data_IF_758483646084
#
_entry.id   IF_758483646084
#
_cell.length_a   1.000
_cell.length_b   1.000
_cell.length_c   1.000
_cell.angle_alpha   90.00
_cell.angle_beta   90.00
_cell.angle_gamma   90.00
#
_symmetry.space_group_name_H-M   'P 1'
#
loop_
_entity.id
_entity.type
_entity.pdbx_description
1 polymer ?
#
# COMPACT_ATOMS: atom_id res chain seq x y z
N UNK A 1 -8.98 -0.31 -23.28
CA UNK A 1 -9.53 -0.13 -22.10
C UNK A 1 -9.05 -1.10 -21.15
N UNK A 2 -8.68 -0.66 -19.42
CA UNK A 2 -8.58 -1.50 -18.72
C UNK A 2 -9.47 -2.42 -18.18
N UNK A 3 -8.69 -3.76 -17.75
CA UNK A 3 -10.29 -4.84 -17.28
C UNK A 3 -10.72 -4.67 -16.17
N UNK A 4 -11.39 -5.16 -15.14
CA UNK A 4 -11.94 -4.98 -14.23
C UNK A 4 -10.72 -5.16 -13.05
N UNK A 5 -9.91 -6.00 -13.24
CA UNK A 5 -8.59 -6.48 -12.66
C UNK A 5 -7.62 -4.96 -12.92
N UNK A 6 -7.51 -4.21 -13.72
CA UNK A 6 -6.69 -3.26 -13.55
C UNK A 6 -7.17 -2.01 -12.84
N UNK A 7 -8.96 -1.73 -13.40
CA UNK A 7 -9.06 -0.81 -12.47
C UNK A 7 -9.42 -1.18 -10.57
N UNK A 8 -9.79 -2.39 -10.64
CA UNK A 8 -9.08 -2.42 -8.95
C UNK A 8 -7.64 -2.70 -8.64
N UNK A 9 -7.00 -2.90 -9.14
CA UNK A 9 -5.59 -2.63 -8.93
C UNK A 9 -5.27 -1.11 -8.53
N UNK A 10 -5.32 -0.60 -9.52
CA UNK A 10 -5.63 1.09 -9.75
C UNK A 10 -5.93 1.50 -8.80
N UNK A 11 -7.39 1.33 -7.97
CA UNK A 11 -7.75 2.14 -7.12
C UNK A 11 -7.83 1.41 -5.81
N UNK A 12 -7.11 0.45 -5.34
CA UNK A 12 -6.30 0.03 -4.16
C UNK A 12 -5.35 0.53 -4.11
N UNK A 13 -4.59 0.75 -5.35
CA UNK A 13 -3.20 1.92 -5.09
C UNK A 13 -3.53 2.91 -5.03
N UNK A 14 -4.80 3.96 -5.29
CA UNK A 14 -5.12 5.26 -4.88
C UNK A 14 -5.37 5.28 -3.39
N UNK A 15 -5.99 4.27 -3.11
CA UNK A 15 -6.11 3.87 -1.91
C UNK A 15 -5.02 3.83 -0.69
N UNK A 16 -4.20 2.96 -0.87
CA UNK A 16 -2.95 2.83 -0.28
C UNK A 16 -1.84 4.30 -0.28
N UNK A 17 -2.10 5.42 -1.49
CA UNK A 17 -0.87 6.27 -1.42
C UNK A 17 -2.20 7.09 -0.88
N UNK A 18 -3.28 7.50 -0.80
CA UNK A 18 -4.55 8.59 -0.12
C UNK A 18 -4.22 8.46 1.51
N UNK A 19 -3.97 6.71 1.92
CA UNK A 19 -3.78 6.72 3.46
C UNK A 19 -2.69 7.16 4.28
N UNK A 20 -1.51 6.69 3.37
CA UNK A 20 0.01 6.87 3.79
C UNK A 20 0.14 8.60 3.69
N UNK A 21 -0.27 9.35 2.53
CA UNK A 21 -0.41 10.85 2.78
C UNK A 21 -1.00 11.19 3.71
N UNK A 22 -2.18 10.83 4.38
CA UNK A 22 -2.53 11.90 5.33
C UNK A 22 -2.15 11.19 6.45
N UNK A 23 -1.45 9.91 6.88
CA UNK A 23 -0.49 9.42 7.59
C UNK A 23 0.70 10.32 7.62
N UNK A 24 1.05 10.58 6.65
CA UNK A 24 2.41 11.87 6.62
C UNK A 24 2.05 13.19 7.10
N UNK A 25 1.07 13.61 6.76
CA UNK A 25 0.83 15.03 7.03
C UNK A 25 0.46 15.01 8.51
N UNK A 26 -0.15 14.09 8.84
CA UNK A 26 -0.15 14.15 10.53
C UNK A 26 1.01 13.78 11.19
N UNK A 27 1.69 12.94 11.13
CA UNK A 27 3.31 12.76 11.52
C UNK A 27 3.85 13.66 10.97
N UNK A 28 3.70 14.54 10.05
CA UNK A 28 4.52 15.97 10.07
C UNK A 28 4.25 16.84 10.97
N UNK A 29 2.49 17.37 10.87
CA UNK A 29 2.03 18.36 11.48
C UNK A 29 2.70 18.19 13.18
N UNK A 30 2.72 16.61 13.91
CA UNK A 30 3.07 16.91 15.19
C UNK A 30 4.54 16.92 15.10
N UNK A 31 5.23 17.35 14.22
CA UNK A 31 6.74 17.62 14.40
C UNK A 31 7.05 19.06 14.45
N UNK A 32 5.92 19.73 14.02
CA UNK A 32 5.51 21.37 13.36
C UNK A 32 5.31 21.92 14.68
N UNK A 33 5.25 23.47 15.18
CA UNK A 33 4.43 24.26 16.21
C UNK A 33 3.75 25.14 15.30
N UNK A 34 3.48 24.87 13.70
CA UNK A 34 2.19 25.70 13.28
C UNK A 34 1.46 24.89 12.99
N UNK A 35 0.36 24.31 13.82
CA UNK A 35 -0.33 23.44 13.75
C UNK A 35 -2.05 23.52 12.47
N UNK A 36 -2.26 24.93 12.45
CA UNK A 36 -3.00 25.44 11.91
C UNK A 36 -3.01 25.32 9.64
N UNK A 37 -1.78 25.71 9.46
CA UNK A 37 -1.55 25.05 8.34
C UNK A 37 -1.76 23.85 7.79
N UNK A 38 -1.78 22.93 8.54
CA UNK A 38 -1.91 21.61 8.15
C UNK A 38 -3.12 20.84 8.08
N UNK A 39 -4.30 21.53 8.90
CA UNK A 39 -5.80 21.44 9.24
C UNK A 39 -6.53 20.57 7.38
N UNK A 40 -6.10 21.99 6.94
CA UNK A 40 -6.88 21.89 5.89
C UNK A 40 -6.36 20.50 4.73
N UNK A 41 -4.84 20.51 4.94
CA UNK A 41 -4.03 19.54 4.40
C UNK A 41 -4.78 17.70 4.56
N UNK A 42 -4.91 17.51 6.09
CA UNK A 42 -5.10 16.41 6.56
C UNK A 42 -6.99 16.00 6.01
N UNK A 43 -8.09 17.38 6.04
CA UNK A 43 -9.21 17.41 5.74
C UNK A 43 -9.02 16.97 4.16
N UNK A 44 -8.61 17.49 3.69
CA UNK A 44 -8.60 17.04 1.81
C UNK A 44 -7.73 15.61 1.78
N UNK A 45 -6.67 15.44 2.70
CA UNK A 45 -6.17 13.67 2.35
C UNK A 45 -7.43 12.72 2.69
N UNK A 46 -7.82 13.21 3.93
CA UNK A 46 -8.80 12.55 4.45
C UNK A 46 -10.44 11.81 3.54
N UNK A 47 -10.53 13.69 2.92
CA UNK A 47 -11.43 13.04 1.54
C UNK A 47 -11.51 12.29 0.87
N UNK A 48 -9.99 12.58 0.02
CA UNK A 48 -9.54 11.57 -0.51
C UNK A 48 -9.34 9.56 -0.33
N UNK A 49 -9.22 9.70 1.06
CA UNK A 49 -9.57 8.86 1.84
C UNK A 49 -11.10 7.93 1.50
N UNK A 50 -12.21 8.40 2.17
CA UNK A 50 -13.23 8.26 1.59
C UNK A 50 -13.81 8.37 0.38
N UNK A 51 -13.14 9.06 -0.37
CA UNK A 51 -13.37 8.89 -1.94
C UNK A 51 -13.05 7.72 -2.65
N UNK A 52 -11.77 7.36 -2.28
CA UNK A 52 -11.55 5.68 -2.86
C UNK A 52 -12.13 4.60 -2.12
N UNK A 53 -12.30 4.77 -0.66
CA UNK A 53 -13.21 3.95 -0.11
C UNK A 53 -14.25 3.93 -0.98
N UNK A 54 -14.98 4.26 -1.41
CA UNK A 54 -16.28 4.61 -1.87
C UNK A 54 -16.40 3.99 -3.74
N UNK A 55 -15.29 4.16 -4.14
CA UNK A 55 -14.90 3.79 -5.25
C UNK A 55 -14.53 2.29 -4.98
N UNK A 56 -13.59 1.85 -4.56
CA UNK A 56 -13.64 0.34 -4.20
C UNK A 56 -14.84 -0.21 -3.51
N UNK A 57 -15.54 -0.19 -3.03
CA UNK A 57 -16.75 -0.30 -2.44
C UNK A 57 -17.77 -0.50 -3.99
N UNK A 58 -18.07 0.32 -4.58
CA UNK A 58 -18.57 0.31 -6.05
C UNK A 58 -17.99 -0.86 -6.69
N UNK A 59 -16.90 -0.70 -6.87
CA UNK A 59 -15.92 -1.62 -7.70
C UNK A 59 -16.29 -3.03 -7.52
N UNK A 60 -16.72 -3.50 -6.02
CA UNK A 60 -16.36 -4.76 -5.25
C UNK A 60 -18.09 -4.93 -5.45
N UNK A 61 -19.24 -4.30 -5.80
CA UNK A 61 -20.36 -4.62 -6.43
C UNK A 61 -20.46 -4.88 -7.69
N UNK A 62 -19.85 -4.11 -8.40
CA UNK A 62 -19.59 -4.92 -10.12
C UNK A 62 -18.67 -6.09 -10.14
N UNK A 63 -17.44 -6.58 -9.00
CA UNK A 63 -17.07 -8.12 -9.44
C UNK A 63 -17.96 -8.72 -8.52
N UNK A 64 -18.43 -9.95 -8.74
CA UNK A 64 -19.68 -10.83 -8.42
C UNK A 64 -18.94 -12.04 -9.17
N UNK A 65 -17.75 -12.52 -9.51
CA UNK A 65 -17.01 -13.66 -9.12
C UNK A 65 -15.85 -14.10 -8.69
N UNK A 66 -16.02 -14.69 -7.83
CA UNK A 66 -15.04 -15.39 -7.17
C UNK A 66 -13.49 -15.23 -7.51
N UNK A 67 -13.17 -15.82 -8.70
CA UNK A 67 -11.92 -15.98 -9.51
C UNK A 67 -11.63 -14.66 -9.74
N UNK A 68 -12.53 -13.52 -9.72
CA UNK A 68 -11.97 -12.03 -10.24
C UNK A 68 -11.33 -11.88 -8.45
N UNK A 69 -11.94 -12.07 -7.85
CA UNK A 69 -11.62 -11.31 -6.23
C UNK A 69 -10.28 -12.24 -6.07
N UNK A 70 -10.56 -13.19 -5.78
CA UNK A 70 -8.92 -13.96 -6.07
C UNK A 70 -8.04 -13.65 -6.67
N UNK A 71 -7.77 -13.51 -7.82
CA UNK A 71 -6.83 -13.04 -9.04
C UNK A 71 -6.35 -11.24 -8.64
N UNK A 72 -7.65 -10.78 -8.11
CA UNK A 72 -7.15 -8.90 -7.37
C UNK A 72 -6.50 -9.71 -6.20
N UNK A 73 -6.75 -10.14 -4.95
CA UNK A 73 -6.13 -10.37 -4.03
C UNK A 73 -4.79 -10.83 -4.56
N UNK A 74 -4.40 -11.72 -5.00
CA UNK A 74 -3.24 -12.18 -5.25
C UNK A 74 -2.40 -11.17 -5.82
N UNK A 75 -2.79 -11.05 -7.25
CA UNK A 75 -1.33 -9.88 -7.87
C UNK A 75 -1.21 -8.46 -6.93
N UNK A 76 -2.82 -7.87 -5.77
CA UNK A 76 -2.05 -7.29 -4.79
C UNK A 76 -1.01 -7.74 -4.07
N UNK A 77 -1.22 -8.79 -3.34
CA UNK A 77 -0.01 -9.47 -2.16
C UNK A 77 1.30 -9.58 -3.39
N UNK A 78 1.23 -9.72 -4.27
CA UNK A 78 2.64 -9.93 -4.97
C UNK A 78 3.34 -8.99 -5.24
N UNK A 79 2.31 -7.54 -5.99
CA UNK A 79 3.24 -6.23 -5.86
C UNK A 79 3.25 -6.04 -4.74
N UNK A 80 2.36 -5.68 -3.22
CA UNK A 80 3.11 -5.41 -2.16
C UNK A 80 4.72 -6.34 -1.59
N UNK A 81 4.26 -7.30 -1.67
CA UNK A 81 6.16 -8.00 -2.16
C UNK A 81 7.00 -7.35 -2.68
N UNK A 82 6.66 -7.17 -3.96
CA UNK A 82 7.49 -6.14 -4.59
C UNK A 82 8.51 -5.28 -4.03
N UNK A 83 6.84 -4.52 -3.62
CA UNK A 83 7.10 -3.41 -2.60
C UNK A 83 8.64 -3.35 -1.50
N UNK A 84 7.77 -4.21 -1.13
CA UNK A 84 8.62 -4.88 0.62
C UNK A 84 10.01 -5.34 0.15
N UNK A 85 10.31 -5.87 -1.06
CA UNK A 85 11.60 -6.12 -1.15
C UNK A 85 12.46 -5.17 -1.46
N UNK A 86 11.94 -3.89 -1.85
CA UNK A 86 12.75 -2.70 -2.28
C UNK A 86 12.97 -1.98 -1.08
N UNK A 87 12.31 -1.98 -0.10
CA UNK A 87 12.09 -1.41 1.17
C UNK A 87 13.40 -0.97 1.92
N UNK A 88 14.55 -2.21 1.99
CA UNK A 88 15.66 -2.38 2.43
C UNK A 88 16.63 -0.94 1.55
N UNK A 89 16.72 -0.92 0.33
CA UNK A 89 17.26 0.50 -0.45
C UNK A 89 16.54 1.44 -0.41
N UNK A 90 15.41 1.48 -0.36
CA UNK A 90 14.43 2.65 0.09
C UNK A 90 14.77 3.43 1.33
N UNK A 91 14.85 2.63 2.54
CA UNK A 91 14.74 3.36 3.90
C UNK A 91 16.49 3.08 4.32
N UNK A 92 17.23 2.69 3.33
CA UNK A 92 18.95 2.78 3.89
C UNK A 92 19.77 3.94 4.01
N UNK A 93 18.96 4.92 3.06
CA UNK A 93 19.48 6.57 3.43
C UNK A 93 19.77 7.16 4.89
N UNK A 94 18.91 6.88 5.70
CA UNK A 94 18.88 7.15 7.22
C UNK A 94 19.84 6.69 7.86
N UNK A 95 20.30 7.39 8.85
CA UNK A 95 21.28 6.32 10.05
C UNK A 95 20.13 6.31 11.12
N UNK A 96 20.35 4.88 11.95
CA UNK A 96 19.71 4.65 13.24
C UNK A 96 20.20 5.82 14.36
N UNK A 97 21.06 6.38 14.02
CA UNK A 97 21.84 7.25 14.83
C UNK A 97 21.47 8.85 14.93
N UNK A 98 20.60 9.22 13.85
CA UNK A 98 20.30 10.53 14.20
C UNK A 98 18.60 10.64 14.67
N UNK A 99 18.43 12.15 15.61
CA UNK A 99 17.20 11.85 16.03
C UNK A 99 16.33 11.81 15.17
N UNK A 100 15.13 11.02 15.66
CA UNK A 100 13.54 11.32 15.10
C UNK A 100 12.92 12.99 14.47
N UNK A 101 13.44 13.65 15.32
CA UNK A 101 13.19 15.20 15.36
C UNK A 101 13.22 15.30 13.78
N UNK A 102 14.85 14.77 13.61
CA UNK A 102 16.03 15.55 12.47
C UNK A 102 15.62 14.63 10.71
N UNK A 103 14.58 13.68 10.97
CA UNK A 103 14.26 13.13 10.02
C UNK A 103 13.76 13.87 8.75
N UNK A 104 14.58 13.74 7.31
CA UNK A 104 14.31 14.04 6.37
C UNK A 104 12.47 13.30 5.74
N UNK A 105 11.51 14.69 4.61
CA UNK A 105 10.46 14.22 4.42
C UNK A 105 10.39 12.77 4.03
N UNK A 106 11.16 12.78 2.99
CA UNK A 106 11.14 11.81 2.32
C UNK A 106 11.61 10.34 2.97
N UNK A 107 12.25 10.30 3.86
CA UNK A 107 12.87 9.30 4.85
C UNK A 107 11.33 8.88 5.86
N UNK A 108 10.66 9.86 6.66
CA UNK A 108 9.13 9.75 7.06
C UNK A 108 8.21 9.12 6.07
N UNK A 109 8.50 9.65 4.82
CA UNK A 109 6.99 9.11 3.99
C UNK A 109 7.82 7.62 3.65
N UNK A 110 8.87 7.22 3.28
CA UNK A 110 8.88 5.88 3.03
C UNK A 110 8.64 4.93 4.16
N UNK A 111 9.17 5.48 5.48
CA UNK A 111 8.76 4.43 6.88
C UNK A 111 7.49 4.27 6.92
N UNK A 112 6.36 5.42 6.64
CA UNK A 112 5.28 5.14 6.74
C UNK A 112 4.48 4.16 5.98
N UNK A 113 5.44 4.48 3.99
CA UNK A 113 4.78 4.05 3.36
C UNK A 113 4.72 2.22 3.53
N UNK A 114 5.72 1.82 3.65
CA UNK A 114 6.80 0.42 4.55
C UNK A 114 5.66 -0.17 5.39
N UNK A 115 5.13 0.34 6.77
CA UNK A 115 4.15 0.11 7.33
C UNK A 115 3.29 0.01 7.28
N UNK A 116 2.22 0.72 5.86
CA UNK A 116 1.07 0.42 5.40
C UNK A 116 1.34 -0.98 4.57
N UNK A 117 2.58 -1.02 3.54
CA UNK A 117 2.44 -1.95 2.42
C UNK A 117 2.64 -3.43 3.66
N UNK A 118 3.45 -3.69 4.86
CA UNK A 118 3.23 -4.59 5.39
C UNK A 118 2.33 -4.83 5.83
N UNK A 119 1.53 -4.03 7.11
CA UNK A 119 -0.30 -3.98 7.31
C UNK A 119 -1.07 -4.77 6.17
N UNK A 120 -1.15 -3.83 5.21
CA UNK A 120 -2.08 -4.49 3.85
C UNK A 120 -1.68 -5.93 3.73
N UNK A 121 -0.59 -6.07 3.13
CA UNK A 121 -0.48 -7.12 2.70
C UNK A 121 -0.09 -8.81 4.10
N UNK A 122 -0.27 -8.41 5.07
CA UNK A 122 -0.83 -9.02 6.11
C UNK A 122 -2.16 -9.37 6.27
N UNK A 123 -2.82 -8.25 6.14
CA UNK A 123 -4.26 -8.35 6.24
C UNK A 123 -5.20 -8.81 4.87
N UNK A 124 -4.41 -9.13 3.69
CA UNK A 124 -4.53 -9.67 2.75
C UNK A 124 -4.37 -11.43 2.87
N UNK A 125 -3.16 -11.44 3.01
CA UNK A 125 -2.77 -12.81 3.20
C UNK A 125 -3.75 -13.71 4.17
N UNK A 126 -3.67 -12.67 5.58
CA UNK A 126 -4.65 -13.58 6.47
C UNK A 126 -6.19 -13.51 5.96
N UNK A 127 -6.73 -12.90 5.06
CA UNK A 127 -8.32 -12.66 4.40
C UNK A 127 -8.33 -14.18 3.17
N UNK A 128 -7.23 -14.76 3.00
CA UNK A 128 -7.24 -15.67 1.84
C UNK A 128 -7.45 -16.91 2.02
N UNK A 129 -8.03 -17.71 1.47
CA UNK A 129 -9.00 -19.02 1.22
C UNK A 129 -7.66 -19.80 1.52
N UNK A 130 -7.49 -21.79 1.12
CA UNK A 130 -7.05 -21.99 1.53
C UNK A 130 -6.11 -22.34 0.01
N UNK A 131 -7.17 -22.19 -0.97
CA UNK A 131 -6.89 -22.22 -2.37
C UNK A 131 -6.34 -20.60 -2.71
N UNK A 132 -6.80 -19.77 -2.31
CA UNK A 132 -6.14 -18.78 -2.90
C UNK A 132 -4.48 -18.53 -2.03
N UNK A 133 -4.36 -18.74 -0.92
CA UNK A 133 -3.28 -18.97 -0.25
C UNK A 133 -1.86 -20.34 -1.20
N UNK A 134 -2.86 -21.37 -1.45
CA UNK A 134 -2.08 -22.10 -2.54
C UNK A 134 -1.79 -21.27 -4.15
N UNK A 135 -2.46 -20.84 -4.46
CA UNK A 135 -2.57 -20.08 -5.90
C UNK A 135 -1.37 -18.74 -5.68
N UNK A 136 -1.41 -18.17 -4.42
CA UNK A 136 -0.55 -16.90 -4.24
C UNK A 136 0.99 -18.02 -4.14
N UNK A 137 1.01 -18.69 -3.09
CA UNK A 137 2.27 -19.38 -3.34
C UNK A 137 3.20 -19.90 -4.65
N UNK A 138 2.28 -20.53 -4.94
CA UNK A 138 2.76 -20.62 -6.63
C UNK A 138 3.28 -19.90 -7.37
N UNK A 139 2.42 -18.79 -7.10
CA UNK A 139 2.44 -17.65 -8.10
C UNK A 139 4.31 -16.73 -7.57
N UNK A 140 3.85 -17.08 -6.24
CA UNK A 140 5.82 -16.78 -5.66
C UNK A 140 6.56 -17.58 -5.92
N UNK A 141 6.71 -18.88 -5.60
CA UNK A 141 7.88 -19.69 -6.77
C UNK A 141 8.01 -19.54 -8.51
N UNK A 142 6.82 -19.29 -9.27
CA UNK A 142 7.39 -19.15 -10.70
C UNK A 142 7.97 -17.71 -10.29
N UNK A 143 7.81 -16.66 -9.85
CA UNK A 143 8.47 -15.69 -9.83
C UNK A 143 9.60 -15.83 -9.56
N UNK A 144 9.95 -16.62 -8.20
CA UNK A 144 11.46 -16.88 -7.90
C UNK A 144 12.33 -17.93 -8.72
N UNK A 145 11.80 -18.43 -9.88
CA UNK A 145 12.67 -19.42 -10.53
C UNK A 145 12.60 -18.46 -11.81
N UNK A 146 12.10 -17.84 -12.17
CA UNK A 146 12.05 -16.77 -13.44
C UNK A 146 13.57 -15.63 -12.99
N UNK A 147 13.51 -14.95 -11.84
CA UNK A 147 14.68 -14.41 -11.47
C UNK A 147 16.02 -15.51 -11.64
N UNK A 148 15.76 -16.60 -11.07
CA UNK A 148 17.28 -17.37 -11.31
C UNK A 148 17.50 -18.13 -12.90
N UNK A 149 17.06 -17.31 -13.62
CA UNK A 149 17.17 -18.08 -15.20
C UNK A 149 17.54 -16.88 -15.89
N UNK A 150 17.67 -15.50 -15.59
CA UNK A 150 18.67 -14.30 -15.69
C UNK A 150 19.68 -14.20 -15.00
#
# INVERSE_FOLDING_TARGET
MHGPLDCALHSLQQLAYARIAREFHRAWQARTDFPASFEAVISEAHRRVLHCEQVLAQLRLLIDDPCQIAEIKIARALYLRLLLESAPARLQSWSDCESFDDMPKSHLLEWISYDFERLELAELESSMTPEEAASYAQALDARASSLREE
#
